data_IF_832653092770
#
_entry.id   IF_832653092770
#
_cell.length_a   1.000
_cell.length_b   1.000
_cell.length_c   1.000
_cell.angle_alpha   90.00
_cell.angle_beta   90.00
_cell.angle_gamma   90.00
#
_symmetry.space_group_name_H-M   'P 1'
#
loop_
_entity.id
_entity.type
_entity.pdbx_description
1 polymer ?
#
# COMPACT_ATOMS: atom_id res chain seq x y z
N UNK A 1 -31.23 -1.99 -13.80
CA UNK A 1 -29.69 -0.66 -14.37
C UNK A 1 -29.93 0.22 -13.48
N UNK A 2 -28.22 0.25 -12.89
CA UNK A 2 -28.17 1.52 -12.03
C UNK A 2 -27.99 2.43 -12.82
N UNK A 3 -28.88 3.87 -12.20
CA UNK A 3 -28.36 4.88 -13.03
C UNK A 3 -27.76 5.93 -12.44
N UNK A 4 -26.70 6.73 -12.56
CA UNK A 4 -25.98 7.79 -11.81
C UNK A 4 -27.01 8.81 -11.58
N UNK A 5 -27.20 9.44 -10.71
CA UNK A 5 -27.71 10.59 -10.11
C UNK A 5 -26.84 11.95 -9.81
N UNK A 6 -27.09 12.20 -10.82
CA UNK A 6 -25.28 13.30 -10.54
C UNK A 6 -26.22 14.66 -10.23
N UNK A 7 -27.07 15.04 -9.52
CA UNK A 7 -27.67 16.01 -8.94
C UNK A 7 -26.98 15.45 -7.15
N UNK A 8 -27.39 14.20 -6.75
CA UNK A 8 -27.18 13.41 -5.49
C UNK A 8 -25.49 13.40 -5.29
N UNK A 9 -25.28 12.89 -6.63
CA UNK A 9 -23.24 12.76 -6.28
C UNK A 9 -22.57 14.73 -5.67
N UNK A 10 -23.48 15.78 -6.84
CA UNK A 10 -23.05 17.21 -6.44
C UNK A 10 -23.38 17.58 -5.42
N UNK A 11 -24.24 16.90 -4.81
CA UNK A 11 -24.72 17.43 -2.90
C UNK A 11 -23.76 16.93 -2.19
N UNK A 12 -23.46 15.58 -2.66
CA UNK A 12 -22.57 14.51 -1.60
C UNK A 12 -21.27 15.35 -1.68
N UNK A 13 -20.59 15.66 -3.08
CA UNK A 13 -19.57 16.24 -3.53
C UNK A 13 -19.16 17.83 -2.54
N UNK A 14 -20.18 18.58 -2.49
CA UNK A 14 -20.01 19.78 -1.81
C UNK A 14 -20.05 19.64 -0.44
N UNK A 15 -20.90 18.69 0.44
CA UNK A 15 -21.01 18.01 1.58
C UNK A 15 -18.95 17.75 1.89
N UNK A 16 -18.63 17.14 1.76
CA UNK A 16 -16.99 16.05 1.76
C UNK A 16 -16.34 17.49 1.73
N UNK A 17 -16.25 17.91 -0.08
CA UNK A 17 -15.26 19.18 0.25
C UNK A 17 -15.06 20.11 0.93
N UNK A 18 -15.95 20.07 2.16
CA UNK A 18 -15.45 20.95 2.98
C UNK A 18 -15.02 20.45 4.74
N UNK A 19 -14.86 18.81 4.34
CA UNK A 19 -14.49 17.67 5.55
C UNK A 19 -12.77 17.69 5.73
N UNK A 20 -12.12 17.94 6.84
CA UNK A 20 -10.54 17.72 6.47
C UNK A 20 -10.44 16.96 7.47
N UNK A 21 -9.60 15.93 7.35
CA UNK A 21 -9.40 14.71 8.47
C UNK A 21 -8.47 15.82 9.64
N UNK A 22 -8.63 15.55 10.98
CA UNK A 22 -8.41 16.09 12.44
C UNK A 22 -6.55 15.89 11.84
N UNK A 23 -6.16 16.77 12.32
CA UNK A 23 -4.36 16.59 12.37
C UNK A 23 -3.89 15.47 13.39
N UNK A 24 -4.61 14.93 14.30
CA UNK A 24 -3.88 13.42 14.94
C UNK A 24 -4.33 12.83 13.66
N UNK A 25 -5.01 12.38 12.68
CA UNK A 25 -4.37 11.93 11.73
C UNK A 25 -3.60 11.50 11.03
N UNK A 26 -2.91 12.45 10.92
CA UNK A 26 -1.53 12.72 10.36
C UNK A 26 -0.36 12.47 11.35
N UNK A 27 -0.51 12.15 12.34
CA UNK A 27 0.71 12.35 13.58
C UNK A 27 0.76 10.62 13.84
N UNK A 28 -0.23 9.70 12.94
CA UNK A 28 -0.31 8.23 13.51
C UNK A 28 1.51 7.75 12.93
N UNK A 29 1.77 6.83 13.85
CA UNK A 29 2.88 6.04 13.31
C UNK A 29 3.60 5.77 12.17
N UNK A 30 2.66 5.20 11.73
CA UNK A 30 2.79 4.86 10.30
C UNK A 30 2.83 5.84 9.10
N UNK A 31 2.22 7.23 9.23
CA UNK A 31 3.14 8.02 8.59
C UNK A 31 4.63 9.17 9.10
N UNK A 32 4.55 8.88 10.10
CA UNK A 32 5.74 9.97 10.94
C UNK A 32 6.88 8.87 11.46
N UNK A 33 6.59 8.19 11.19
CA UNK A 33 7.81 6.58 11.59
C UNK A 33 9.32 7.09 11.03
N UNK A 34 10.15 7.32 11.77
CA UNK A 34 11.55 7.50 11.40
C UNK A 34 12.44 6.82 10.45
N UNK A 35 12.78 7.30 8.91
CA UNK A 35 13.11 6.32 8.30
C UNK A 35 13.82 6.99 7.22
N UNK A 36 14.75 6.46 6.10
CA UNK A 36 15.24 7.52 5.06
C UNK A 36 13.56 7.12 3.90
N UNK A 37 13.66 8.07 2.63
CA UNK A 37 12.27 7.72 1.96
C UNK A 37 12.57 6.94 0.89
N UNK A 38 13.06 6.52 0.75
CA UNK A 38 13.35 4.96 -0.05
C UNK A 38 12.82 3.93 0.98
N UNK A 39 13.14 3.58 2.17
CA UNK A 39 12.28 2.61 3.50
C UNK A 39 11.23 2.95 3.35
N UNK A 40 10.54 4.36 3.41
CA UNK A 40 9.49 4.73 4.09
C UNK A 40 8.46 4.37 2.20
N UNK A 41 8.95 5.01 1.67
CA UNK A 41 8.45 4.31 0.15
C UNK A 41 7.70 2.72 0.28
N UNK A 42 8.79 2.14 0.45
CA UNK A 42 8.91 0.55 -0.11
C UNK A 42 7.53 0.07 0.93
N UNK A 43 7.67 0.82 2.70
CA UNK A 43 6.57 0.19 3.17
C UNK A 43 5.43 0.30 3.03
N UNK A 44 4.86 1.63 2.52
CA UNK A 44 3.88 1.57 2.13
C UNK A 44 3.35 1.03 0.69
N UNK A 45 4.15 0.97 -0.28
CA UNK A 45 4.24 0.10 -1.50
C UNK A 45 4.15 -1.59 -1.51
N UNK A 46 4.91 -2.22 -0.42
CA UNK A 46 4.91 -3.59 0.01
C UNK A 46 3.49 -3.82 0.71
N UNK A 47 3.21 -3.40 1.52
CA UNK A 47 1.61 -3.37 2.33
C UNK A 47 0.50 -2.93 1.65
N UNK A 48 0.81 -1.80 0.39
CA UNK A 48 -1.03 -1.75 -0.24
C UNK A 48 -0.79 -2.66 -1.32
N UNK A 49 0.52 -3.73 -1.88
CA UNK A 49 0.23 -4.86 -2.48
C UNK A 49 -0.51 -5.90 -1.75
N UNK A 50 -0.49 -6.16 -0.43
CA UNK A 50 -1.04 -7.21 0.17
C UNK A 50 -2.15 -7.05 1.35
N UNK A 51 -2.72 -5.71 0.85
CA UNK A 51 -3.38 -5.20 1.79
C UNK A 51 -4.78 -5.55 1.02
N UNK A 52 -5.13 -6.72 0.42
CA UNK A 52 -6.39 -7.48 0.41
C UNK A 52 -6.87 -8.60 1.54
N UNK A 53 -8.19 -8.23 1.08
CA UNK A 53 -9.01 -9.18 2.25
C UNK A 53 -9.08 -9.46 3.46
N UNK A 54 -8.05 -8.47 4.37
CA UNK A 54 -7.46 -8.01 5.45
C UNK A 54 -8.58 -8.73 6.70
N UNK A 55 -9.61 -9.20 6.28
CA UNK A 55 -10.76 -9.55 7.18
C UNK A 55 -10.89 -10.66 9.02
N UNK A 56 -9.60 -11.39 8.35
CA UNK A 56 -9.28 -12.56 9.00
C UNK A 56 -7.67 -11.61 9.46
N UNK A 57 -7.40 -11.11 9.39
CA UNK A 57 -5.98 -10.90 10.38
C UNK A 57 -6.33 -9.76 11.32
N UNK A 58 -5.74 -10.46 12.69
CA UNK A 58 -6.17 -9.85 13.52
C UNK A 58 -4.84 -10.28 14.65
N UNK A 59 -4.89 -9.53 15.58
CA UNK A 59 -3.92 -9.51 16.75
C UNK A 59 -4.52 -9.11 18.44
N UNK A 60 -5.26 -10.29 19.29
CA UNK A 60 -5.99 -10.30 19.85
C UNK A 60 -5.44 -9.52 21.20
N UNK A 61 -4.41 -9.79 21.22
CA UNK A 61 -3.60 -8.94 23.04
C UNK A 61 -3.51 -7.44 22.70
N UNK A 62 -3.39 -7.03 21.03
CA UNK A 62 -2.85 -5.63 20.83
C UNK A 62 -4.77 -5.65 20.54
N UNK A 63 -5.55 -5.69 20.21
CA UNK A 63 -6.42 -5.40 20.07
C UNK A 63 -6.50 -5.08 18.31
N UNK A 64 -5.62 -5.27 17.36
CA UNK A 64 -5.37 -4.54 16.16
C UNK A 64 -6.82 -5.76 14.92
N UNK A 65 -6.85 -5.17 13.76
CA UNK A 65 -7.70 -5.58 12.68
C UNK A 65 -7.28 -5.45 11.55
N UNK A 66 -6.96 -6.09 10.53
CA UNK A 66 -6.79 -5.55 9.19
C UNK A 66 -5.68 -4.50 9.39
N UNK A 67 -6.26 -3.78 8.21
CA UNK A 67 -5.14 -2.69 8.14
C UNK A 67 -4.16 -2.10 9.59
N UNK A 68 -4.86 -2.08 10.31
CA UNK A 68 -3.93 -1.29 11.79
C UNK A 68 -3.17 -2.56 12.35
N UNK A 69 -3.52 -4.08 11.89
CA UNK A 69 -2.94 -4.71 12.24
C UNK A 69 -1.17 -4.81 11.05
N UNK A 70 -1.78 -4.75 9.76
CA UNK A 70 -0.78 -4.30 8.47
C UNK A 70 0.17 -3.32 9.01
N UNK A 71 -0.42 -2.21 9.47
CA UNK A 71 0.32 -1.30 9.66
C UNK A 71 1.64 -1.10 10.33
N UNK A 72 0.75 -2.25 11.71
CA UNK A 72 2.19 -2.57 13.05
C UNK A 72 3.06 -3.35 12.57
N UNK A 73 2.33 -4.61 11.99
CA UNK A 73 3.57 -5.47 11.30
C UNK A 73 4.81 -4.73 10.47
N UNK A 74 4.58 -3.67 9.62
CA UNK A 74 5.11 -3.27 8.59
C UNK A 74 6.24 -2.37 9.81
N UNK A 75 6.00 -1.62 10.58
CA UNK A 75 6.84 -0.84 12.01
C UNK A 75 7.27 -2.02 12.46
N UNK A 76 6.85 -2.96 12.78
CA UNK A 76 8.12 -3.68 13.19
C UNK A 76 9.15 -4.19 12.60
N UNK A 77 9.11 -4.30 11.03
CA UNK A 77 10.15 -4.81 10.01
C UNK A 77 10.97 -3.87 10.04
N UNK A 78 10.54 -2.31 10.46
CA UNK A 78 11.23 -1.28 10.32
C UNK A 78 11.95 -1.23 11.52
N UNK A 79 11.33 -1.10 12.61
CA UNK A 79 12.00 -1.18 13.93
C UNK A 79 12.99 -2.21 14.32
N UNK A 80 12.87 -3.24 13.47
CA UNK A 80 13.90 -4.35 13.58
C UNK A 80 15.20 -4.28 12.37
N UNK A 81 15.06 -3.39 11.06
CA UNK A 81 16.16 -3.22 9.90
C UNK A 81 15.65 -4.31 9.47
N UNK A 82 14.86 -4.72 9.51
CA UNK A 82 14.66 -5.88 8.47
C UNK A 82 15.31 -6.22 7.27
N UNK A 83 15.69 -7.34 6.60
CA UNK A 83 16.17 -7.24 5.35
C UNK A 83 15.24 -6.84 4.28
N UNK A 84 13.62 -7.58 4.82
CA UNK A 84 12.79 -7.14 3.88
C UNK A 84 12.49 -5.96 2.97
N UNK A 85 13.08 -4.95 3.84
CA UNK A 85 13.25 -3.14 3.60
C UNK A 85 13.92 -2.94 2.84
N UNK A 86 15.12 -4.01 2.38
CA UNK A 86 16.33 -4.04 1.57
C UNK A 86 16.06 -4.02 0.34
N UNK A 87 16.24 -3.23 -1.03
CA UNK A 87 16.23 -3.63 -1.92
C UNK A 87 17.11 -5.04 -2.35
N UNK A 88 18.14 -4.94 -2.18
CA UNK A 88 19.06 -6.10 -2.43
C UNK A 88 19.15 -7.53 -1.97
N UNK A 89 18.19 -7.79 -0.41
CA UNK A 89 17.90 -8.81 -0.09
C UNK A 89 16.75 -9.60 -0.74
N UNK A 90 15.73 -8.69 -1.47
CA UNK A 90 14.28 -9.28 -2.25
C UNK A 90 14.94 -9.89 -3.19
N UNK A 91 16.28 -9.47 -4.04
CA UNK A 91 16.49 -9.71 -5.34
C UNK A 91 17.07 -11.19 -4.99
N UNK A 92 17.04 -12.36 -4.18
CA UNK A 92 17.76 -13.17 -3.49
C UNK A 92 16.63 -14.16 -3.40
N UNK A 93 15.61 -13.46 -2.35
CA UNK A 93 14.90 -14.11 -1.75
C UNK A 93 13.59 -15.45 -2.67
N UNK A 94 13.55 -16.41 -2.34
CA UNK A 94 12.10 -17.14 -3.10
C UNK A 94 11.09 -16.16 -2.48
N UNK A 95 9.76 -17.38 -2.81
CA UNK A 95 8.56 -17.06 -2.52
C UNK A 95 8.24 -17.92 -0.74
N UNK A 96 8.77 -18.61 -0.64
CA UNK A 96 9.19 -19.43 0.86
C UNK A 96 9.56 -18.69 1.60
N UNK A 97 10.82 -17.84 1.76
CA UNK A 97 11.37 -17.16 2.22
C UNK A 97 10.52 -16.10 2.93
N UNK A 98 9.81 -15.47 1.19
CA UNK A 98 8.75 -14.28 2.58
C UNK A 98 7.65 -15.16 2.92
N UNK A 99 6.92 -15.89 2.54
CA UNK A 99 5.95 -16.64 3.35
C UNK A 99 6.60 -17.48 4.34
N UNK A 100 7.89 -17.63 4.93
CA UNK A 100 7.57 -17.64 6.27
C UNK A 100 7.92 -16.22 7.32
N UNK A 101 8.49 -15.35 6.44
CA UNK A 101 8.85 -14.28 6.97
C UNK A 101 7.23 -13.33 7.13
N UNK A 102 6.37 -13.41 5.95
CA UNK A 102 5.09 -12.87 6.57
C UNK A 102 4.47 -13.78 7.70
N UNK A 103 4.65 -14.76 7.52
CA UNK A 103 3.93 -15.18 8.94
C UNK A 103 4.17 -15.33 10.42
N UNK A 104 5.90 -15.15 9.95
CA UNK A 104 6.31 -14.62 11.45
C UNK A 104 6.02 -13.36 12.20
N UNK A 105 5.88 -12.24 11.25
CA UNK A 105 5.79 -11.23 11.12
C UNK A 105 4.27 -10.77 11.79
N UNK A 106 3.03 -11.74 11.01
CA UNK A 106 1.73 -11.68 11.44
C UNK A 106 1.29 -12.38 12.39
N UNK A 107 2.22 -13.22 13.08
CA UNK A 107 1.71 -13.82 13.71
C UNK A 107 1.83 -13.16 15.59
N UNK A 108 0.67 -13.39 16.10
CA UNK A 108 0.59 -12.49 17.30
C UNK A 108 1.85 -13.29 18.59
N UNK A 109 2.27 -14.66 18.40
CA UNK A 109 3.08 -15.26 19.05
C UNK A 109 4.73 -15.33 18.83
N UNK A 110 4.66 -14.75 17.29
CA UNK A 110 5.94 -14.61 16.74
C UNK A 110 6.40 -16.52 16.03
N UNK A 111 5.06 -17.17 16.07
CA UNK A 111 5.37 -18.27 15.57
C UNK A 111 4.67 -18.27 14.31
N UNK A 112 5.19 -18.75 13.13
CA UNK A 112 4.46 -18.88 11.74
C UNK A 112 3.18 -19.70 11.72
N UNK A 113 2.98 -20.61 12.79
CA UNK A 113 1.69 -22.00 12.90
C UNK A 113 0.13 -20.82 13.45
N UNK A 114 0.99 -19.82 14.28
CA UNK A 114 -0.07 -18.84 14.80
C UNK A 114 -0.73 -17.69 13.97
N UNK A 115 0.00 -17.85 12.54
CA UNK A 115 -0.35 -16.07 11.53
C UNK A 115 -1.47 -16.49 11.19
N UNK A 116 -2.35 -14.93 11.53
CA UNK A 116 -3.67 -14.86 11.20
C UNK A 116 -3.66 -14.24 9.89
N UNK A 117 -2.06 -13.49 8.93
CA UNK A 117 -2.47 -13.39 8.30
C UNK A 117 -3.24 -14.81 7.05
N UNK A 118 -3.82 -14.62 6.18
CA UNK A 118 -4.29 -15.86 5.27
C UNK A 118 -4.08 -15.41 3.74
N UNK A 119 -3.75 -16.51 3.24
CA UNK A 119 -3.52 -16.77 1.80
C UNK A 119 -1.71 -16.40 1.48
N UNK A 120 -1.17 -16.51 2.26
CA UNK A 120 0.28 -16.32 2.33
C UNK A 120 1.02 -16.52 1.05
N UNK A 121 0.68 -17.95 0.81
CA UNK A 121 1.46 -18.00 -0.87
C UNK A 121 1.29 -17.09 -1.86
N UNK A 122 0.06 -16.97 -2.01
CA UNK A 122 0.04 -15.68 -2.96
C UNK A 122 0.43 -14.17 -2.48
N UNK A 123 0.08 -13.96 -1.54
CA UNK A 123 1.00 -12.48 -0.80
C UNK A 123 2.63 -12.55 -1.04
N UNK A 124 2.59 -13.92 -0.94
CA UNK A 124 4.14 -13.96 -1.18
C UNK A 124 4.61 -13.82 -2.79
N UNK A 125 3.87 -14.47 -3.69
CA UNK A 125 4.00 -13.98 -5.17
C UNK A 125 3.79 -12.64 -5.78
N UNK A 126 2.82 -11.88 -5.31
CA UNK A 126 2.35 -10.63 -5.27
C UNK A 126 3.95 -10.04 -5.06
N UNK A 127 4.42 -10.04 -3.85
CA UNK A 127 5.31 -9.40 -3.27
C UNK A 127 7.13 -9.52 -4.34
N UNK A 128 6.64 -10.66 -4.35
CA UNK A 128 7.87 -11.18 -5.72
C UNK A 128 7.93 -10.11 -7.02
N UNK A 129 6.70 -10.15 -7.13
CA UNK A 129 5.76 -9.88 -8.95
C UNK A 129 6.77 -8.14 -8.43
N UNK A 130 5.92 -7.68 -7.17
CA UNK A 130 7.13 -6.19 -6.94
C UNK A 130 8.34 -6.10 -7.25
N UNK A 131 9.48 -6.89 -6.16
CA UNK A 131 10.40 -6.87 -6.23
C UNK A 131 11.03 -7.19 -8.01
N UNK A 132 10.80 -8.48 -8.70
CA UNK A 132 11.28 -8.51 -9.65
C UNK A 132 10.81 -6.83 -10.76
N UNK A 133 9.23 -6.55 -10.74
CA UNK A 133 9.30 -5.58 -11.72
C UNK A 133 10.54 -4.27 -10.89
N UNK A 134 10.64 -3.79 -9.77
CA UNK A 134 11.49 -3.17 -9.04
C UNK A 134 12.80 -2.94 -9.69
N UNK A 135 13.34 -4.02 -10.13
CA UNK A 135 14.95 -4.54 -9.78
C UNK A 135 15.21 -4.14 -11.55
N UNK A 136 13.97 -5.09 -12.36
CA UNK A 136 14.23 -4.91 -13.65
C UNK A 136 14.00 -3.74 -14.70
N UNK A 137 13.17 -2.78 -14.01
CA UNK A 137 12.51 -1.47 -14.28
C UNK A 137 13.25 -0.23 -13.67
N UNK A 138 13.51 -0.15 -12.38
CA UNK A 138 14.14 0.53 -11.56
C UNK A 138 15.49 0.51 -10.40
N UNK A 139 15.87 -0.62 -11.33
CA UNK A 139 17.55 -0.88 -10.09
C UNK A 139 16.92 -0.89 -8.48
N UNK A 140 15.34 -1.60 -8.32
CA UNK A 140 14.75 -2.20 -6.83
C UNK A 140 14.65 -0.56 -6.45
N UNK A 141 14.63 0.13 -6.37
CA UNK A 141 13.79 1.44 -6.13
C UNK A 141 12.20 1.85 -6.18
N UNK A 142 12.10 1.76 -5.29
CA UNK A 142 10.59 2.42 -5.22
C UNK A 142 10.87 4.54 -5.47
N UNK A 143 11.54 4.75 -4.68
CA UNK A 143 11.57 6.13 -4.87
C UNK A 143 11.80 6.64 -6.55
N UNK A 144 12.96 5.43 -7.41
CA UNK A 144 13.24 6.06 -8.31
C UNK A 144 12.03 5.42 -9.24
N UNK A 145 11.28 4.83 -9.16
CA UNK A 145 9.98 4.53 -10.07
C UNK A 145 9.22 5.76 -10.23
N UNK A 146 9.24 5.85 -8.61
CA UNK A 146 8.00 7.60 -8.24
C UNK A 146 9.16 8.83 -9.00
N UNK A 147 9.90 8.96 -9.37
CA UNK A 147 10.47 9.94 -9.47
C UNK A 147 10.71 9.88 -11.48
N UNK A 148 11.09 8.50 -11.77
CA UNK A 148 10.59 8.76 -13.62
C UNK A 148 9.33 9.15 -13.37
N UNK A 149 7.90 8.81 -13.12
CA UNK A 149 6.77 9.59 -13.24
C UNK A 149 6.96 11.18 -13.45
N UNK A 150 7.87 11.83 -12.55
CA UNK A 150 8.06 13.08 -12.13
C UNK A 150 6.39 14.00 -11.64
N UNK A 151 6.13 12.65 -10.82
CA UNK A 151 4.85 13.16 -9.77
C UNK A 151 3.17 13.36 -10.90
N UNK A 152 3.47 12.50 -12.10
CA UNK A 152 2.18 12.68 -12.77
C UNK A 152 1.85 11.28 -12.89
N UNK A 153 0.44 10.81 -12.49
CA UNK A 153 -0.65 10.00 -12.85
C UNK A 153 -0.36 9.00 -14.05
N UNK A 154 -0.81 10.31 -15.40
CA UNK A 154 -0.79 10.17 -16.63
C UNK A 154 0.59 11.07 -17.54
N UNK A 155 1.39 10.13 -18.11
CA UNK A 155 2.73 10.92 -19.04
C UNK A 155 2.71 10.42 -19.89
N UNK A 156 2.52 10.11 -20.78
CA UNK A 156 2.39 9.24 -22.27
C UNK A 156 3.00 8.25 -22.01
N UNK A 157 3.07 7.08 -21.33
CA UNK A 157 3.26 5.96 -20.98
C UNK A 157 4.47 5.97 -19.61
N UNK A 158 4.59 6.95 -19.29
CA UNK A 158 5.26 6.89 -17.64
C UNK A 158 4.96 7.66 -16.61
N UNK A 159 3.27 7.42 -16.30
CA UNK A 159 2.54 7.77 -15.23
C UNK A 159 1.87 7.15 -14.69
N UNK A 160 2.56 7.17 -13.27
CA UNK A 160 2.16 5.94 -12.12
C UNK A 160 1.08 5.39 -12.84
N UNK A 161 -0.17 5.62 -12.98
CA UNK A 161 -1.23 4.52 -13.63
C UNK A 161 -1.14 3.92 -14.73
N UNK A 162 -0.04 4.12 -15.29
CA UNK A 162 0.10 3.62 -16.78
C UNK A 162 1.28 2.53 -16.56
N UNK A 163 2.35 2.92 -15.55
CA UNK A 163 3.34 1.95 -15.24
C UNK A 163 3.05 0.53 -14.25
N UNK A 164 2.08 1.56 -12.98
CA UNK A 164 2.14 0.17 -11.85
C UNK A 164 1.10 -1.13 -12.13
N UNK A 165 0.12 -0.89 -13.33
CA UNK A 165 -0.66 -1.78 -13.74
C UNK A 165 0.19 -3.39 -14.12
N UNK A 166 1.95 -3.12 -14.28
CA UNK A 166 2.52 -3.84 -15.22
C UNK A 166 2.97 -4.39 -13.86
N UNK A 167 2.70 -4.43 -12.72
CA UNK A 167 2.84 -5.47 -11.31
C UNK A 167 1.83 -5.91 -10.98
N UNK A 168 2.00 -7.19 -11.07
CA UNK A 168 0.65 -8.40 -10.45
C UNK A 168 -0.50 -7.80 -9.54
N UNK A 169 0.43 -7.27 -8.55
CA UNK A 169 0.12 -6.26 -7.74
C UNK A 169 -1.55 -5.38 -6.99
N UNK A 170 -0.61 -4.94 -8.28
CA UNK A 170 -0.95 -2.80 -8.50
C UNK A 170 -2.13 -3.15 -9.91
N UNK A 171 -2.60 -4.62 -10.59
CA UNK A 171 -2.82 -4.17 -12.11
C UNK A 171 -4.81 -4.35 -11.81
N UNK A 172 -5.00 -3.70 -10.82
CA UNK A 172 -6.75 -3.57 -10.57
C UNK A 172 -7.41 -2.61 -11.15
N UNK A 173 -8.31 -3.19 -11.99
CA UNK A 173 -8.53 -1.91 -12.59
C UNK A 173 -9.55 -0.70 -12.43
N UNK A 174 -10.03 -0.80 -11.35
CA UNK A 174 -10.35 0.10 -10.78
C UNK A 174 -9.35 1.29 -10.41
N UNK A 175 -7.90 1.11 -10.52
CA UNK A 175 -6.74 1.78 -10.10
C UNK A 175 -7.04 1.97 -8.14
N UNK A 176 -7.53 1.34 -7.45
CA UNK A 176 -8.04 1.46 -5.91
C UNK A 176 -6.66 1.30 -5.24
N UNK A 177 -6.04 0.51 -5.39
CA UNK A 177 -4.69 -0.17 -4.55
C UNK A 177 -3.47 0.96 -5.09
N UNK A 178 -3.46 0.98 -6.60
CA UNK A 178 -2.52 2.26 -6.92
C UNK A 178 -3.20 3.72 -5.95
N UNK A 179 -4.01 4.07 -6.25
CA UNK A 179 -4.51 5.46 -5.30
C UNK A 179 -4.32 5.33 -4.37
N UNK A 180 -4.95 4.23 -3.56
CA UNK A 180 -4.67 3.60 -1.84
C UNK A 180 -2.84 4.09 -1.86
N UNK A 181 -2.11 3.59 -2.23
CA UNK A 181 -0.76 3.56 -2.11
C UNK A 181 0.16 5.60 -2.49
N UNK A 182 -0.92 5.77 -3.52
CA UNK A 182 -0.24 7.63 -3.32
C UNK A 182 -0.96 7.93 -2.46
N UNK A 183 -2.24 7.67 -2.13
CA UNK A 183 -2.41 8.71 -0.95
C UNK A 183 -1.74 8.44 0.36
N UNK A 184 -1.32 7.67 0.71
CA UNK A 184 -0.43 7.37 2.20
C UNK A 184 0.93 7.76 1.54
N UNK A 185 1.60 7.59 0.45
CA UNK A 185 2.88 8.70 0.25
C UNK A 185 2.82 9.81 0.00
N UNK A 186 1.47 10.39 -0.27
CA UNK A 186 1.11 12.07 -0.21
C UNK A 186 1.55 12.29 1.28
N UNK A 187 -0.03 11.77 1.81
CA UNK A 187 -0.11 11.99 3.53
C UNK A 187 1.31 11.86 4.37
N UNK A 188 1.87 11.32 3.65
CA UNK A 188 3.54 10.96 4.37
C UNK A 188 4.68 12.12 4.18
N UNK A 189 4.17 12.78 3.02
CA UNK A 189 4.64 14.24 2.24
C UNK A 189 6.15 13.76 1.37
N UNK A 190 5.93 12.32 0.91
CA UNK A 190 6.78 12.18 0.01
C UNK A 190 6.33 12.15 -1.43
N UNK A 191 5.23 12.13 -1.51
CA UNK A 191 5.35 12.68 -3.30
C UNK A 191 4.17 13.74 -3.08
N UNK A 192 4.69 14.69 -3.81
CA UNK A 192 3.71 15.70 -4.23
C UNK A 192 3.36 15.54 -6.35
N UNK A 193 1.93 15.09 -6.17
CA UNK A 193 1.22 14.69 -7.45
C UNK A 193 0.98 15.86 -8.49
N UNK A 194 1.12 16.06 -9.30
CA UNK A 194 1.23 17.88 -10.43
C UNK A 194 0.09 17.32 -11.26
N UNK A 195 -0.66 16.22 -11.36
CA UNK A 195 -2.17 16.24 -11.71
C UNK A 195 -3.46 15.90 -11.04
N UNK A 196 -3.77 16.32 -9.79
CA UNK A 196 -4.23 15.64 -8.59
C UNK A 196 -5.74 15.28 -9.25
N UNK A 197 -6.25 16.30 -9.74
CA UNK A 197 -7.42 15.98 -10.98
C UNK A 197 -7.58 14.39 -11.50
N UNK A 198 -7.06 13.60 -11.79
CA UNK A 198 -6.67 12.43 -12.65
C UNK A 198 -6.87 11.48 -11.45
N UNK A 199 -6.87 11.74 -10.25
CA UNK A 199 -6.56 11.05 -8.81
C UNK A 199 -7.66 9.90 -9.13
N UNK A 200 -8.10 8.78 -9.11
CA UNK A 200 -9.08 7.87 -8.84
C UNK A 200 -9.60 8.13 -7.15
N UNK A 201 -10.72 8.11 -6.79
CA UNK A 201 -10.87 8.03 -5.77
C UNK A 201 -10.85 6.35 -4.85
N UNK A 202 -10.62 6.44 -3.70
CA UNK A 202 -10.76 5.52 -3.24
C UNK A 202 -12.04 4.63 -2.69
N UNK A 203 -12.62 3.96 -3.37
CA UNK A 203 -14.06 3.73 -2.96
C UNK A 203 -13.98 2.18 -2.73
N UNK A 204 -14.73 2.43 -1.41
CA UNK A 204 -14.12 0.70 -1.07
C UNK A 204 -16.36 0.00 -1.34
N UNK A 205 -16.08 -1.26 -1.20
CA UNK A 205 -17.90 -1.93 -1.14
C UNK A 205 -18.12 -1.22 0.58
N UNK A 206 -17.65 -1.26 1.15
CA UNK A 206 -17.71 -0.78 2.35
C UNK A 206 -18.45 0.88 2.70
N UNK A 207 -17.51 2.14 1.89
CA UNK A 207 -18.23 2.95 1.65
C UNK A 207 -18.98 3.06 0.93
N UNK A 208 -19.95 2.15 -0.35
CA UNK A 208 -20.85 2.17 -1.08
C UNK A 208 -21.92 1.75 -0.22
N UNK A 209 -21.79 1.00 0.61
CA UNK A 209 -22.77 0.50 1.64
C UNK A 209 -23.34 1.61 2.87
N UNK A 210 -23.31 2.91 2.42
CA UNK A 210 -23.45 4.05 3.67
C UNK A 210 -24.24 5.23 2.76
#
# INVERSE_FOLDING_TARGET
MVELNPVQCRKIGKRLSGLSFREDFYKRDFLTFDADRETKMRVYFLSTAICHQTRSLHHDQLDLWGWDYLEYGFLQLVKKRHPLLNPGYMSICSAEDIAVLLSETFSPTGKPADCTLDRIEERSALWLGVCSHLKQNFGGSVSRMIDASEGKLLNEGKGLYEVLPGIPAFRDPEKKKISFFLKLAADAGLINLKDPENLVPIMDYHMQRV
#
